data_IF_084980763766
#
_entry.id   IF_084980763766
#
_cell.length_a   1.000
_cell.length_b   1.000
_cell.length_c   1.000
_cell.angle_alpha   90.00
_cell.angle_beta   90.00
_cell.angle_gamma   90.00
#
_symmetry.space_group_name_H-M   'P 1'
#
loop_
_entity.id
_entity.type
_entity.pdbx_description
1 polymer ?
#
# COMPACT_ATOMS: atom_id res chain seq x y z
N UNK A 1 6.78 -15.07 8.49
CA UNK A 1 6.98 -14.14 8.53
C UNK A 1 6.38 -12.59 9.21
N UNK A 2 6.78 -11.43 9.43
CA UNK A 2 6.04 -10.12 10.03
C UNK A 2 6.00 -9.08 9.05
N UNK A 3 5.02 -8.65 9.57
CA UNK A 3 4.59 -6.95 8.77
C UNK A 3 5.70 -6.33 9.23
N UNK A 4 6.26 -5.58 8.02
CA UNK A 4 7.58 -5.00 8.31
C UNK A 4 7.56 -3.23 8.94
N UNK A 5 6.22 -3.15 9.40
CA UNK A 5 5.67 -2.10 10.06
C UNK A 5 5.38 -1.97 11.22
N UNK A 6 4.33 -2.87 11.55
CA UNK A 6 3.78 -3.34 13.15
C UNK A 6 4.52 -4.87 13.65
N UNK A 7 5.11 -5.53 13.09
CA UNK A 7 5.47 -6.50 13.27
C UNK A 7 4.61 -7.78 13.46
N UNK A 8 3.35 -7.53 13.29
CA UNK A 8 2.33 -8.64 13.39
C UNK A 8 2.55 -9.83 12.26
N UNK A 9 2.65 -11.57 12.96
CA UNK A 9 2.69 -12.16 12.23
C UNK A 9 1.68 -12.31 10.60
N UNK A 10 2.29 -12.36 9.96
CA UNK A 10 1.64 -12.44 8.38
C UNK A 10 1.67 -13.04 7.27
N UNK A 11 0.93 -14.11 6.75
CA UNK A 11 1.15 -14.88 5.46
C UNK A 11 2.04 -14.08 4.49
N UNK A 12 3.31 -15.41 4.20
CA UNK A 12 4.49 -14.87 3.48
C UNK A 12 4.26 -14.55 2.05
N UNK A 13 4.56 -13.34 1.37
CA UNK A 13 4.03 -13.28 -0.18
C UNK A 13 5.47 -13.69 -0.93
N UNK A 14 5.73 -14.40 -1.69
CA UNK A 14 7.32 -14.47 -1.97
C UNK A 14 7.27 -13.46 -3.16
N UNK A 15 6.50 -13.17 -4.04
CA UNK A 15 6.81 -11.71 -4.67
C UNK A 15 6.56 -11.19 -4.07
N UNK A 16 6.08 -10.54 -2.64
CA UNK A 16 5.84 -9.13 -1.97
C UNK A 16 6.53 -9.05 -0.94
N UNK A 17 7.83 -9.65 -0.65
CA UNK A 17 8.08 -9.82 0.73
C UNK A 17 8.64 -8.78 2.03
N UNK A 18 7.56 -7.85 1.53
CA UNK A 18 7.93 -6.29 2.41
C UNK A 18 6.40 -5.80 2.70
N UNK A 19 5.52 -6.71 2.02
CA UNK A 19 3.75 -6.24 2.19
C UNK A 19 3.68 -6.19 3.53
N UNK A 20 2.94 -5.09 3.72
CA UNK A 20 2.09 -4.65 5.22
C UNK A 20 1.00 -5.52 5.37
N UNK A 21 0.67 -5.57 6.25
CA UNK A 21 -0.58 -6.15 6.71
C UNK A 21 -1.38 -5.15 6.27
N UNK A 22 -2.78 -5.75 6.71
CA UNK A 22 -4.58 -4.95 6.01
C UNK A 22 -4.73 -3.77 7.17
N UNK A 23 -4.15 -3.56 8.77
CA UNK A 23 -4.28 -2.63 9.24
C UNK A 23 -3.33 -1.24 8.91
N UNK A 24 -2.16 -1.75 8.80
CA UNK A 24 -1.48 -1.46 8.25
C UNK A 24 -1.35 -0.52 6.97
N UNK A 25 -2.20 -1.23 6.27
CA UNK A 25 -2.72 -0.97 4.50
C UNK A 25 -3.88 0.45 5.13
N UNK A 26 -4.98 0.20 5.97
CA UNK A 26 -5.45 1.01 6.06
C UNK A 26 -4.94 2.50 7.10
N UNK A 27 -3.80 2.69 7.35
CA UNK A 27 -3.09 3.95 7.86
C UNK A 27 -2.11 4.60 6.45
N UNK A 28 -2.57 4.01 5.49
CA UNK A 28 -1.38 4.89 4.42
C UNK A 28 -2.13 6.11 4.23
N UNK A 29 -0.88 6.88 4.53
CA UNK A 29 -1.31 8.92 3.85
C UNK A 29 -0.18 9.08 3.17
N UNK A 30 -0.35 10.34 2.70
CA UNK A 30 1.09 11.25 2.09
C UNK A 30 2.15 11.72 2.97
N UNK A 31 3.20 11.87 2.17
CA UNK A 31 4.44 12.84 2.73
C UNK A 31 3.42 13.80 3.66
N UNK A 32 2.30 15.10 3.47
CA UNK A 32 1.76 15.49 4.16
C UNK A 32 0.80 15.22 5.47
N UNK A 33 0.62 13.51 5.67
CA UNK A 33 0.28 12.99 6.26
C UNK A 33 -1.10 12.68 5.88
N UNK A 34 -1.81 13.30 4.84
CA UNK A 34 -3.64 13.27 4.00
C UNK A 34 -3.76 11.79 3.61
N UNK A 35 -4.84 11.25 4.37
CA UNK A 35 -5.32 9.87 3.66
C UNK A 35 -5.01 9.24 2.47
N UNK A 36 -4.72 8.16 2.48
CA UNK A 36 -4.55 7.77 0.77
C UNK A 36 -5.27 6.71 0.72
N UNK A 37 -6.83 6.25 -0.91
CA UNK A 37 -6.71 5.34 -0.79
C UNK A 37 -6.69 5.03 -2.45
N UNK A 38 -6.52 3.46 -2.23
CA UNK A 38 -6.29 2.86 -3.57
C UNK A 38 -7.29 1.91 -4.15
N UNK A 39 -7.54 1.65 -5.06
CA UNK A 39 -8.22 0.95 -5.69
C UNK A 39 -7.93 0.20 -7.13
N UNK A 40 -8.32 -0.80 -7.43
CA UNK A 40 -8.39 -1.21 -8.98
C UNK A 40 -9.77 -0.04 -9.74
N UNK A 41 -8.79 -0.09 -11.18
CA UNK A 41 -9.45 1.15 -12.10
C UNK A 41 -10.81 0.22 -12.54
N UNK A 42 -11.16 -1.24 -12.58
CA UNK A 42 -11.69 -2.46 -13.16
C UNK A 42 -11.54 -3.52 -12.67
N UNK A 43 -12.50 -4.53 -13.47
CA UNK A 43 -12.01 -5.89 -12.82
C UNK A 43 -10.81 -6.26 -13.68
N UNK A 44 -10.54 -6.11 -14.32
CA UNK A 44 -9.21 -6.24 -15.62
C UNK A 44 -8.08 -5.82 -14.31
N UNK A 45 -7.98 -4.82 -13.73
CA UNK A 45 -6.80 -4.27 -12.85
C UNK A 45 -7.24 -2.55 -13.04
N UNK A 46 -5.66 -2.28 -13.29
CA UNK A 46 -5.49 -0.95 -13.04
C UNK A 46 -5.26 -0.32 -11.78
N UNK A 47 -4.73 1.19 -11.65
CA UNK A 47 -4.41 1.15 -10.27
C UNK A 47 -4.60 2.76 -10.39
N UNK A 48 -5.01 3.45 -9.04
CA UNK A 48 -5.90 4.34 -8.86
C UNK A 48 -5.58 4.47 -7.53
N UNK A 49 -5.18 5.97 -7.05
CA UNK A 49 -5.04 6.65 -5.67
C UNK A 49 -6.19 7.40 -5.66
N UNK A 50 -6.89 8.16 -4.38
CA UNK A 50 -7.96 9.36 -4.12
C UNK A 50 -7.09 9.63 -2.75
N UNK A 51 -6.77 10.94 -3.22
CA UNK A 51 -6.44 12.18 -1.51
C UNK A 51 -7.39 13.13 -2.26
N UNK A 52 -8.45 13.38 -0.98
CA UNK A 52 -9.39 14.47 -0.62
C UNK A 52 -10.40 14.35 -1.81
N UNK A 53 -10.39 13.43 -2.35
CA UNK A 53 -11.77 13.10 -3.23
C UNK A 53 -11.20 13.84 -5.16
N UNK A 54 -9.52 13.49 -4.88
CA UNK A 54 -8.92 13.78 -5.95
C UNK A 54 -8.49 12.57 -6.28
N UNK A 55 -8.91 11.79 -7.68
CA UNK A 55 -7.67 10.92 -8.27
C UNK A 55 -6.83 11.14 -8.91
N UNK A 56 -5.75 9.51 -8.60
CA UNK A 56 -4.77 10.21 -9.24
C UNK A 56 -3.40 8.95 -9.59
N UNK A 57 -2.63 8.95 -9.49
CA UNK A 57 -1.98 7.68 -9.66
C UNK A 57 -0.62 7.89 -8.88
N UNK A 58 -0.83 8.01 -7.15
CA UNK A 58 0.44 8.26 -6.65
C UNK A 58 0.49 6.71 -5.90
N UNK A 59 1.97 6.25 -6.00
CA UNK A 59 2.34 5.33 -5.17
C UNK A 59 3.15 5.52 -4.49
N UNK A 60 3.36 6.41 -4.13
CA UNK A 60 4.32 6.91 -2.58
C UNK A 60 3.52 6.84 -1.69
N UNK A 61 3.82 6.21 -0.66
CA UNK A 61 2.88 6.35 0.28
C UNK A 61 3.92 5.94 1.77
N UNK A 62 3.10 6.65 3.00
CA UNK A 62 3.51 6.61 4.68
C UNK A 62 2.89 5.93 5.55
N UNK A 63 3.24 4.89 6.09
CA UNK A 63 2.93 4.48 7.21
C UNK A 63 3.64 4.33 8.47
N UNK A 64 3.17 5.15 9.31
CA UNK A 64 3.74 5.40 10.91
C UNK A 64 5.05 6.28 10.65
N UNK A 65 5.02 7.20 9.45
CA UNK A 65 6.15 8.11 8.91
C UNK A 65 7.44 7.24 8.38
N UNK A 66 6.94 5.59 7.98
CA UNK A 66 7.70 4.92 6.85
C UNK A 66 7.03 4.93 5.34
N UNK A 67 8.34 5.29 4.52
CA UNK A 67 7.88 5.39 3.03
C UNK A 67 7.64 4.03 2.74
N UNK A 68 6.54 4.20 2.11
CA UNK A 68 6.45 2.59 1.08
C UNK A 68 5.80 2.76 -0.12
N UNK A 69 5.54 1.93 -0.86
CA UNK A 69 4.82 1.99 -1.99
C UNK A 69 4.13 0.88 -2.48
N UNK A 70 2.75 1.42 -3.20
CA UNK A 70 1.88 0.74 -3.53
C UNK A 70 1.69 0.36 -4.71
N UNK A 71 1.41 -0.74 -5.38
CA UNK A 71 1.89 -1.02 -6.70
C UNK A 71 0.61 -2.32 -6.85
N UNK A 72 -0.21 -2.25 -7.96
CA UNK A 72 -1.07 -3.24 -8.34
C UNK A 72 -0.58 -4.76 -8.17
N UNK A 73 -1.61 -5.45 -7.31
CA UNK A 73 -1.22 -6.87 -6.60
C UNK A 73 -1.19 -7.77 -8.33
N UNK A 74 -0.51 -9.03 -8.49
CA UNK A 74 -0.81 -9.57 -10.18
C UNK A 74 -1.88 -10.17 -10.38
N UNK A 75 -2.49 -10.68 -8.97
CA UNK A 75 -4.01 -11.37 -9.20
C UNK A 75 -5.20 -10.13 -8.74
N UNK A 76 -4.77 -9.13 -8.86
CA UNK A 76 -6.10 -8.21 -8.84
C UNK A 76 -5.81 -7.53 -7.10
N UNK A 77 -6.49 -6.16 -6.64
CA UNK A 77 -6.03 -5.67 -5.77
C UNK A 77 -4.73 -4.69 -5.54
N UNK A 78 -4.77 -4.32 -4.38
CA UNK A 78 -3.81 -3.02 -4.15
C UNK A 78 -2.49 -4.04 -2.96
N UNK A 79 -1.31 -3.93 -3.19
CA UNK A 79 -0.38 -4.34 -2.92
C UNK A 79 0.66 -3.32 -2.15
N UNK A 80 0.72 -3.17 -0.57
CA UNK A 80 1.57 -2.01 -0.32
C UNK A 80 3.07 -2.60 0.48
N UNK A 81 4.05 -1.99 0.21
CA UNK A 81 5.25 -2.74 0.54
C UNK A 81 6.51 -1.66 0.96
N UNK A 82 7.27 -2.37 2.06
CA UNK A 82 7.83 -1.09 2.85
C UNK A 82 9.11 -1.23 1.87
N UNK A 83 9.30 0.35 1.35
CA UNK A 83 10.91 0.58 0.89
C UNK A 83 12.07 0.37 1.48
N UNK A 84 12.38 -0.44 0.53
CA UNK A 84 13.83 -1.13 1.00
C UNK A 84 15.14 -0.10 0.61
N UNK A 85 15.57 0.49 1.85
CA UNK A 85 16.50 2.06 1.97
C UNK A 85 18.13 0.73 1.77
#
# INVERSE_FOLDING_TARGET
MSCPICKVKMLTFKRYPNAVCGQCFDKTVTEKGEKIEFYNINLGGGFKSIVNNIEGEIHDCYINGIQCYAEEHRFGGIVISKVKI
#
